data_IF_816756500577
#
_entry.id   IF_816756500577
#
_cell.length_a   1.000
_cell.length_b   1.000
_cell.length_c   1.000
_cell.angle_alpha   90.00
_cell.angle_beta   90.00
_cell.angle_gamma   90.00
#
_symmetry.space_group_name_H-M   'P 1'
#
loop_
_entity.id
_entity.type
_entity.pdbx_description
1 polymer ?
#
# COMPACT_ATOMS: atom_id res chain seq x y z
N UNK A 1 -16.61 12.55 5.91
CA UNK A 1 -16.38 12.92 6.73
C UNK A 1 -15.04 12.21 7.25
N UNK A 2 -14.66 12.61 8.43
CA UNK A 2 -13.13 12.52 9.04
C UNK A 2 -13.28 10.92 9.86
N UNK A 3 -13.74 9.75 9.39
CA UNK A 3 -14.00 8.81 10.46
C UNK A 3 -13.03 7.56 9.67
N UNK A 4 -12.04 7.75 9.35
CA UNK A 4 -11.09 6.88 9.06
C UNK A 4 -9.91 7.48 9.42
N UNK A 5 -9.21 6.27 9.39
CA UNK A 5 -7.47 7.10 9.41
C UNK A 5 -6.70 5.38 8.49
N UNK A 6 -5.65 6.29 7.70
CA UNK A 6 -4.95 4.96 6.86
C UNK A 6 -3.57 5.64 7.36
N UNK A 7 -3.17 4.16 7.60
CA UNK A 7 -1.61 3.81 7.88
C UNK A 7 -1.09 3.25 6.61
N UNK A 8 -0.25 4.45 6.53
CA UNK A 8 0.91 4.05 5.09
C UNK A 8 2.01 3.52 5.52
N UNK A 9 2.45 2.10 4.89
CA UNK A 9 3.19 1.05 5.48
C UNK A 9 4.26 1.35 3.90
N UNK A 10 5.27 1.07 4.55
CA UNK A 10 6.45 0.87 3.65
C UNK A 10 7.76 0.42 4.04
N UNK A 11 8.31 -0.48 2.79
CA UNK A 11 9.24 -1.78 3.47
C UNK A 11 10.92 -1.51 2.34
N UNK A 12 11.51 -0.51 2.39
CA UNK A 12 12.28 0.04 1.46
C UNK A 12 13.28 -1.02 1.11
N UNK A 13 13.62 -2.32 1.94
CA UNK A 13 14.65 -3.33 1.73
C UNK A 13 13.79 -4.54 1.04
N UNK A 14 12.77 -4.30 0.80
CA UNK A 14 11.89 -5.50 0.19
C UNK A 14 12.53 -6.00 -1.55
N UNK A 15 13.00 -7.08 -1.88
CA UNK A 15 13.58 -7.49 -3.18
C UNK A 15 12.23 -8.14 -3.79
N UNK A 16 12.01 -6.83 -5.10
CA UNK A 16 10.84 -7.87 -5.51
C UNK A 16 11.31 -8.19 -7.31
N UNK A 17 11.04 -9.47 -8.03
CA UNK A 17 11.32 -9.80 -9.50
C UNK A 17 11.10 -8.73 -9.91
N UNK A 18 11.66 -8.75 -11.11
CA UNK A 18 11.63 -7.56 -12.58
C UNK A 18 10.55 -7.59 -12.78
N UNK A 19 9.93 -6.88 -13.11
CA UNK A 19 8.38 -6.47 -13.87
C UNK A 19 8.97 -6.90 -15.42
N UNK A 20 7.92 -7.45 -15.97
CA UNK A 20 8.08 -7.70 -17.80
C UNK A 20 8.20 -6.30 -18.14
N UNK A 21 9.31 -5.24 -18.17
CA UNK A 21 8.90 -3.92 -18.79
C UNK A 21 10.39 -4.01 -20.08
N UNK A 22 10.18 -2.85 -20.60
CA UNK A 22 11.35 -3.24 -22.12
C UNK A 22 12.57 -2.54 -21.11
N UNK A 23 12.42 -1.45 -19.89
CA UNK A 23 13.85 -1.14 -19.47
C UNK A 23 13.94 -1.72 -18.19
N UNK A 24 13.23 -2.76 -17.42
CA UNK A 24 13.73 -3.42 -16.73
C UNK A 24 14.90 -3.88 -16.21
N UNK A 25 15.98 -4.65 -17.76
CA UNK A 25 17.08 -4.55 -17.71
C UNK A 25 17.97 -4.22 -17.75
N UNK A 26 17.52 -3.14 -17.79
CA UNK A 26 18.78 -1.52 -17.77
C UNK A 26 18.53 -0.93 -16.53
N UNK A 27 17.77 -1.34 -15.48
CA UNK A 27 17.46 -0.75 -14.23
C UNK A 27 18.71 -1.45 -13.24
N UNK A 28 19.57 -2.73 -13.72
CA UNK A 28 20.71 -3.34 -13.25
C UNK A 28 21.95 -2.27 -13.14
N UNK A 29 21.96 -1.34 -14.23
CA UNK A 29 22.93 -0.30 -14.34
C UNK A 29 22.91 0.83 -14.17
N UNK A 30 22.01 1.25 -13.32
CA UNK A 30 21.26 2.27 -11.72
C UNK A 30 22.03 1.70 -10.82
N UNK A 31 22.66 0.46 -10.88
CA UNK A 31 22.84 -0.11 -8.99
C UNK A 31 21.48 -0.40 -8.24
N UNK A 32 20.07 -0.32 -9.56
CA UNK A 32 19.05 -0.61 -8.82
C UNK A 32 18.49 -2.25 -8.54
N UNK A 33 19.38 -3.06 -9.08
CA UNK A 33 19.07 -4.25 -9.04
C UNK A 33 20.38 -5.40 -9.10
N UNK A 34 19.74 -6.45 -9.35
CA UNK A 34 20.55 -7.64 -10.05
C UNK A 34 19.92 -8.21 -11.67
N UNK A 35 20.31 -9.22 -12.51
CA UNK A 35 20.06 -9.54 -13.40
C UNK A 35 18.17 -10.07 -13.47
N UNK A 36 18.06 -10.44 -11.82
CA UNK A 36 16.97 -10.86 -11.63
C UNK A 36 15.84 -10.43 -11.13
N UNK A 37 16.01 -9.48 -10.20
CA UNK A 37 15.51 -8.85 -8.45
C UNK A 37 15.96 -7.32 -8.81
N UNK A 38 14.75 -6.55 -8.06
CA UNK A 38 15.00 -5.20 -7.79
C UNK A 38 14.99 -4.99 -6.62
N UNK A 39 15.73 -4.25 -5.68
CA UNK A 39 15.13 -3.35 -4.75
C UNK A 39 14.37 -2.80 -4.99
N UNK A 40 12.44 -2.77 -5.29
CA UNK A 40 11.90 -1.68 -5.83
C UNK A 40 11.20 -1.63 -3.88
N UNK A 41 11.20 -1.98 -3.28
CA UNK A 41 10.61 -2.08 -1.81
C UNK A 41 8.85 -2.38 -1.80
N UNK A 42 8.49 -2.77 -1.08
CA UNK A 42 7.08 -2.69 -0.74
C UNK A 42 6.22 -1.60 -0.13
N UNK A 43 4.76 -1.44 -0.95
CA UNK A 43 4.38 -0.88 0.07
C UNK A 43 2.93 -0.55 0.12
N UNK A 44 2.10 -0.69 1.64
CA UNK A 44 0.86 -1.20 1.81
C UNK A 44 -0.25 -0.14 2.54
N UNK A 45 -0.97 -0.30 2.83
CA UNK A 45 -1.98 0.44 3.22
C UNK A 45 -2.48 -0.22 4.53
N UNK A 46 -3.06 0.68 5.80
CA UNK A 46 -3.71 -0.43 6.58
C UNK A 46 -4.89 0.84 6.99
N UNK A 47 -6.07 0.54 6.31
CA UNK A 47 -7.31 1.55 6.69
C UNK A 47 -7.99 0.81 7.87
N UNK A 48 -8.40 2.00 8.87
CA UNK A 48 -8.70 1.83 10.26
C UNK A 48 -10.17 2.83 10.30
N UNK A 49 -11.17 1.80 10.70
CA UNK A 49 -12.58 2.64 10.85
C UNK A 49 -12.56 2.98 12.25
N UNK A 50 -12.97 4.84 12.44
CA UNK A 50 -12.67 5.36 13.71
C UNK A 50 -13.39 4.69 14.85
N UNK A 51 -14.83 4.36 14.32
CA UNK A 51 -15.81 3.61 15.61
C UNK A 51 -15.66 2.01 16.26
N UNK A 52 -14.83 1.63 15.18
CA UNK A 52 -14.62 0.23 16.01
C UNK A 52 -13.05 -0.01 15.87
N UNK A 53 -12.16 0.65 15.49
CA UNK A 53 -10.72 0.77 15.58
C UNK A 53 -10.39 -0.92 14.75
N UNK A 54 -10.87 -1.38 14.19
CA UNK A 54 -10.70 -2.59 13.23
C UNK A 54 -9.24 -2.27 12.03
N UNK A 55 -8.98 -2.62 11.71
CA UNK A 55 -8.00 -2.75 11.09
C UNK A 55 -7.67 -3.44 10.00
N UNK A 56 -8.07 -2.97 8.82
CA UNK A 56 -7.70 -3.90 7.31
C UNK A 56 -6.32 -3.47 6.65
N UNK A 57 -5.67 -4.05 6.36
CA UNK A 57 -4.52 -4.44 5.57
C UNK A 57 -4.76 -4.78 4.20
N UNK A 58 -4.24 -3.73 3.32
CA UNK A 58 -4.55 -3.96 1.83
C UNK A 58 -2.99 -3.64 1.46
N UNK A 59 -2.58 -4.31 0.62
CA UNK A 59 -1.51 -4.38 -0.75
C UNK A 59 -2.10 -4.56 -1.87
N UNK A 60 -1.03 -4.23 -3.04
CA UNK A 60 -0.90 -4.87 -4.30
C UNK A 60 0.24 -5.23 -4.85
N UNK A 61 0.14 -6.54 -5.52
CA UNK A 61 1.47 -6.93 -5.92
C UNK A 61 1.32 -8.55 -6.77
N UNK A 62 2.20 -9.09 -6.92
CA UNK A 62 1.96 -9.86 -8.12
C UNK A 62 1.59 -11.45 -7.26
N UNK A 63 0.36 -11.75 -6.75
CA UNK A 63 -0.09 -12.77 -5.68
C UNK A 63 -0.82 -13.88 -6.59
N UNK A 64 0.13 -15.02 -6.63
CA UNK A 64 -1.10 -15.85 -6.93
C UNK A 64 -1.84 -15.23 -8.62
N UNK A 65 -0.88 -14.78 -9.13
CA UNK A 65 -1.37 -14.13 -10.70
C UNK A 65 -0.64 -14.44 -12.22
N UNK A 66 -1.47 -14.82 -13.01
CA UNK A 66 -0.19 -14.89 -14.35
C UNK A 66 0.31 -13.43 -14.76
N UNK A 67 1.21 -13.73 -15.38
CA UNK A 67 1.76 -12.76 -15.71
C UNK A 67 1.47 -11.81 -16.64
N UNK A 68 1.48 -10.29 -17.13
CA UNK A 68 1.73 -9.55 -16.55
C UNK A 68 1.47 -8.81 -15.42
N UNK A 69 0.13 -9.78 -14.74
CA UNK A 69 -1.02 -8.87 -13.80
C UNK A 69 -0.91 -9.08 -12.43
N UNK A 70 -1.20 -8.22 -11.03
CA UNK A 70 -1.04 -8.38 -10.01
C UNK A 70 -2.41 -8.17 -9.53
N UNK A 71 -2.74 -8.13 -7.74
CA UNK A 71 -4.20 -7.90 -7.78
C UNK A 71 -4.00 -7.42 -6.41
N UNK A 72 -5.00 -6.76 -5.86
CA UNK A 72 -5.23 -6.33 -4.44
C UNK A 72 -5.59 -7.30 -3.81
N UNK A 73 -4.60 -7.19 -2.46
CA UNK A 73 -5.23 -8.24 -1.26
C UNK A 73 -6.04 -7.42 -0.08
N UNK A 74 -6.66 -7.89 0.57
CA UNK A 74 -7.14 -7.83 2.00
C UNK A 74 -8.05 -9.14 2.35
N UNK A 75 -8.57 -8.80 3.78
CA UNK A 75 -9.24 -10.12 4.59
C UNK A 75 -10.21 -10.49 3.69
N UNK A 76 -10.76 -9.86 2.85
CA UNK A 76 -12.02 -10.13 1.78
C UNK A 76 -11.33 -10.96 0.90
N UNK A 77 -9.97 -11.29 0.41
CA UNK A 77 -9.55 -12.20 -0.72
C UNK A 77 -8.54 -12.85 -0.37
N UNK A 78 -8.28 -12.92 0.76
CA UNK A 78 -7.01 -13.39 1.60
C UNK A 78 -7.38 -13.56 3.17
N UNK A 79 -7.72 -14.90 3.50
CA UNK A 79 -7.74 -14.78 4.95
C UNK A 79 -7.10 -14.52 6.16
N UNK A 80 -5.81 -14.74 5.83
CA UNK A 80 -4.55 -14.40 6.44
C UNK A 80 -4.39 -13.14 6.79
N UNK A 81 -5.35 -12.44 6.43
CA UNK A 81 -5.24 -10.99 6.60
C UNK A 81 -6.17 -10.67 7.33
N UNK A 82 -6.76 -11.53 8.17
CA UNK A 82 -7.79 -11.40 9.30
C UNK A 82 -7.05 -11.05 10.19
N UNK A 83 -6.77 -10.48 10.38
CA UNK A 83 -6.39 -9.71 12.13
C UNK A 83 -7.24 -9.77 13.82
N UNK A 84 -6.99 -9.96 14.78
CA UNK A 84 -6.89 -9.80 15.82
C UNK A 84 -6.93 -8.39 16.40
N UNK A 85 -6.07 -7.78 16.52
CA UNK A 85 -5.44 -6.57 16.68
C UNK A 85 -6.44 -5.74 16.53
N UNK A 86 -6.63 -4.94 16.96
CA UNK A 86 -7.48 -3.85 16.97
C UNK A 86 -6.95 -1.92 17.55
N UNK A 87 -6.84 -1.23 16.84
CA UNK A 87 -6.74 0.03 16.92
C UNK A 87 -7.43 1.34 18.33
N UNK A 88 -6.91 1.26 19.27
CA UNK A 88 -7.20 1.77 20.19
C UNK A 88 -7.18 3.50 20.18
N UNK A 89 -8.13 3.69 19.89
CA UNK A 89 -8.53 5.27 19.37
C UNK A 89 -8.49 6.26 20.67
N UNK A 90 -8.53 7.63 21.08
CA UNK A 90 -8.40 8.64 21.98
C UNK A 90 -8.21 9.75 21.34
N UNK A 91 -9.40 10.51 21.40
CA UNK A 91 -9.21 11.89 20.53
C UNK A 91 -8.70 11.92 19.15
N UNK A 92 -8.97 11.26 18.05
CA UNK A 92 -8.32 11.06 16.67
C UNK A 92 -7.10 10.32 16.89
N UNK A 93 -6.89 9.93 17.98
CA UNK A 93 -5.32 9.19 18.48
C UNK A 93 -5.14 7.80 17.99
N UNK A 94 -4.28 7.09 17.95
CA UNK A 94 -3.94 5.72 17.63
C UNK A 94 -3.13 5.62 19.30
N UNK A 95 -3.45 4.81 20.45
CA UNK A 95 -2.89 4.87 21.29
C UNK A 95 -1.76 3.83 21.53
N UNK A 96 -1.99 2.58 20.65
CA UNK A 96 -1.18 1.34 20.38
C UNK A 96 -0.83 1.64 19.28
N UNK A 97 -0.24 2.53 18.34
CA UNK A 97 0.18 2.78 17.25
C UNK A 97 1.36 1.59 17.20
N UNK A 98 2.66 2.32 18.10
CA UNK A 98 3.64 0.83 18.21
C UNK A 98 3.58 -0.36 18.17
N UNK A 99 2.55 -0.80 19.02
CA UNK A 99 2.14 -2.04 19.04
C UNK A 99 1.80 -2.77 17.60
N UNK A 100 0.55 -1.66 16.93
CA UNK A 100 0.37 -1.61 15.66
C UNK A 100 1.70 -2.05 14.47
N UNK A 101 2.16 -1.28 14.51
CA UNK A 101 3.66 -1.12 13.56
C UNK A 101 4.56 -2.21 14.00
N UNK A 102 4.77 -2.75 15.41
CA UNK A 102 5.40 -3.74 15.72
C UNK A 102 5.17 -4.90 15.36
N UNK A 103 3.62 -5.72 15.28
CA UNK A 103 2.90 -6.42 14.31
C UNK A 103 3.53 -6.23 12.96
N UNK A 104 3.02 -5.39 12.32
CA UNK A 104 3.05 -5.24 10.78
C UNK A 104 4.82 -6.03 10.26
N UNK A 105 6.04 -4.70 11.51
CA UNK A 105 7.25 -4.82 11.15
C UNK A 105 7.79 -6.66 11.45
N UNK A 106 7.06 -7.11 12.34
CA UNK A 106 7.31 -8.94 12.65
C UNK A 106 6.92 -10.06 11.71
N UNK A 107 5.56 -9.48 11.12
CA UNK A 107 5.37 -10.63 10.45
C UNK A 107 5.40 -10.72 8.75
N UNK A 108 6.73 -10.76 8.30
CA UNK A 108 7.03 -10.33 6.67
C UNK A 108 6.30 -11.28 5.59
N UNK A 109 6.08 -12.73 6.58
CA UNK A 109 5.31 -13.80 5.60
C UNK A 109 4.13 -13.34 5.05
N UNK A 110 3.09 -12.31 6.29
CA UNK A 110 1.97 -11.91 5.89
C UNK A 110 1.74 -10.53 5.05
N UNK A 111 3.16 -9.56 5.52
CA UNK A 111 2.81 -8.39 4.66
C UNK A 111 3.74 -8.42 3.52
N UNK A 112 4.83 -9.59 3.34
CA UNK A 112 5.66 -9.22 2.18
C UNK A 112 6.80 -7.96 1.83
N UNK A 113 7.07 -7.60 3.50
CA UNK A 113 7.52 -6.47 3.60
C UNK A 113 8.87 -7.27 4.36
N UNK A 114 10.36 -6.76 3.68
CA UNK A 114 11.38 -7.27 4.36
C UNK A 114 11.61 -5.72 4.81
N UNK A 115 13.01 -6.18 5.91
CA UNK A 115 13.72 -4.87 6.78
C UNK A 115 12.79 -4.34 7.14
N UNK A 116 13.23 -2.72 7.17
CA UNK A 116 12.56 -1.83 8.01
C UNK A 116 11.23 -0.97 7.74
N UNK A 117 10.23 -1.15 8.43
CA UNK A 117 9.05 -0.38 8.15
C UNK A 117 8.99 0.96 8.85
N UNK A 118 8.97 1.72 7.85
CA UNK A 118 8.09 2.92 7.84
C UNK A 118 7.01 3.34 7.71
N UNK A 119 6.37 4.30 8.56
CA UNK A 119 4.70 4.27 8.24
C UNK A 119 4.92 5.76 8.70
N UNK A 120 3.57 5.94 7.75
CA UNK A 120 2.95 7.62 7.78
C UNK A 120 1.30 7.53 8.68
N UNK A 121 0.90 8.50 9.21
CA UNK A 121 -0.27 8.29 10.00
C UNK A 121 -1.31 9.46 8.83
N UNK A 122 -2.34 9.37 8.68
CA UNK A 122 -3.25 10.02 8.12
C UNK A 122 -4.70 9.85 8.32
N UNK A 123 -5.22 10.92 9.15
CA UNK A 123 -6.68 10.94 10.18
C UNK A 123 -7.97 11.70 9.52
N UNK A 124 -7.36 12.28 8.08
CA UNK A 124 -8.20 13.50 7.60
C UNK A 124 -8.48 12.44 6.09
N UNK A 125 -9.29 10.92 6.90
CA UNK A 125 -9.69 10.29 5.30
C UNK A 125 -10.99 10.06 5.95
N UNK A 126 -11.86 9.72 4.71
CA UNK A 126 -13.48 9.26 4.67
C UNK A 126 -13.27 7.95 4.44
N UNK A 127 -13.66 7.04 5.33
CA UNK A 127 -13.26 5.64 5.50
C UNK A 127 -14.65 4.78 4.50
N UNK A 128 -15.53 5.29 4.40
CA UNK A 128 -16.43 4.73 3.24
C UNK A 128 -15.62 5.31 1.66
N UNK A 129 -15.02 6.25 1.19
CA UNK A 129 -14.09 6.41 -0.05
C UNK A 129 -13.23 5.43 -0.03
N UNK A 130 -12.51 5.34 0.74
CA UNK A 130 -11.20 4.40 0.56
C UNK A 130 -12.06 3.24 0.53
N UNK A 131 -12.60 2.50 1.30
CA UNK A 131 -13.12 1.46 1.20
C UNK A 131 -14.03 1.17 -0.24
N UNK A 132 -14.66 2.13 -0.49
CA UNK A 132 -14.93 2.20 -1.63
C UNK A 132 -14.05 1.87 -3.40
N UNK A 133 -13.29 3.06 -3.00
CA UNK A 133 -11.64 2.61 -3.90
C UNK A 133 -11.09 1.20 -4.14
N UNK A 134 -10.53 0.73 -2.83
CA UNK A 134 -10.27 -0.59 -1.97
C UNK A 134 -11.03 -1.89 -3.14
N UNK A 135 -12.33 -1.97 -2.80
CA UNK A 135 -13.33 -2.60 -3.38
C UNK A 135 -13.61 -2.62 -5.18
N UNK A 136 -13.87 -1.53 -5.65
CA UNK A 136 -13.62 -1.76 -6.94
C UNK A 136 -12.31 -1.75 -7.40
N UNK A 137 -10.99 -1.68 -6.95
CA UNK A 137 -9.75 -2.51 -7.11
C UNK A 137 -9.89 -3.94 -7.01
N UNK A 138 -10.14 -4.37 -5.76
CA UNK A 138 -10.22 -6.00 -5.60
C UNK A 138 -11.29 -6.43 -6.80
N UNK A 139 -12.12 -5.63 -7.11
CA UNK A 139 -13.35 -6.42 -8.22
C UNK A 139 -12.88 -6.74 -9.15
N UNK A 140 -11.75 -5.22 -9.58
CA UNK A 140 -10.99 -5.97 -10.98
C UNK A 140 -10.12 -7.18 -11.04
N UNK A 141 -10.06 -7.57 -9.91
CA UNK A 141 -9.10 -8.85 -10.33
C UNK A 141 -7.93 -8.39 -10.71
N UNK A 142 -7.77 -8.77 -11.70
CA UNK A 142 -6.31 -9.13 -12.13
C UNK A 142 -6.20 -7.82 -13.25
N UNK A 143 -4.80 -7.14 -12.17
CA UNK A 143 -4.91 -5.58 -13.36
C UNK A 143 -3.23 -5.67 -13.40
N UNK A 144 -2.63 -5.04 -14.33
CA UNK A 144 -1.24 -5.27 -15.25
C UNK A 144 -0.66 -4.42 -13.86
N UNK A 145 0.44 -5.47 -13.64
CA UNK A 145 1.19 -4.96 -12.82
C UNK A 145 2.30 -3.95 -13.57
N UNK A 146 2.73 -2.62 -13.69
CA UNK A 146 3.97 -1.87 -14.13
C UNK A 146 4.38 -1.15 -13.12
N UNK A 147 5.35 -0.50 -13.90
CA UNK A 147 6.47 0.82 -12.94
C UNK A 147 5.77 1.78 -13.52
N UNK A 148 5.74 2.39 -15.00
CA UNK A 148 5.60 3.45 -15.59
C UNK A 148 4.46 3.24 -16.92
N UNK A 149 3.92 2.39 -17.15
CA UNK A 149 2.90 2.40 -17.66
C UNK A 149 1.13 3.01 -17.25
N UNK A 150 0.50 3.63 -17.87
CA UNK A 150 -0.33 5.05 -17.25
C UNK A 150 -1.81 3.94 -16.60
N UNK A 151 -2.07 3.35 -17.25
CA UNK A 151 -3.66 2.40 -17.47
C UNK A 151 -3.14 0.78 -16.35
N UNK A 152 -1.91 1.09 -15.70
CA UNK A 152 -1.41 -0.09 -14.99
C UNK A 152 -1.18 0.43 -13.36
N UNK A 153 -0.98 -0.73 -12.20
CA UNK A 153 -0.67 -0.24 -11.24
C UNK A 153 0.52 -0.80 -10.46
N UNK A 154 1.04 -0.79 -9.01
CA UNK A 154 2.10 -1.24 -8.61
C UNK A 154 1.34 -0.75 -7.06
N UNK A 155 1.91 -1.54 -6.30
CA UNK A 155 1.94 -1.30 -4.97
C UNK A 155 2.09 0.23 -4.51
N UNK A 156 2.81 0.96 -4.44
CA UNK A 156 3.01 2.54 -4.06
C UNK A 156 1.73 3.39 -5.05
N UNK A 157 1.44 3.05 -6.05
CA UNK A 157 0.16 3.37 -6.86
C UNK A 157 -1.08 3.12 -6.18
N UNK A 158 -1.30 2.24 -5.71
CA UNK A 158 -2.21 1.34 -5.17
C UNK A 158 -2.76 2.08 -4.04
N UNK A 159 -1.71 2.64 -3.15
CA UNK A 159 -1.86 3.41 -1.76
C UNK A 159 -1.58 4.32 -1.85
N UNK A 160 -1.28 4.99 -2.78
CA UNK A 160 -1.28 6.55 -3.02
C UNK A 160 -2.62 7.16 -4.03
N UNK A 161 -3.28 6.14 -4.60
CA UNK A 161 -4.66 6.49 -5.17
C UNK A 161 -5.79 6.63 -4.29
N UNK A 162 -5.42 5.07 -3.13
CA UNK A 162 -6.92 4.60 -2.38
C UNK A 162 -6.66 6.21 -1.61
N UNK A 163 -5.13 6.84 -1.42
CA UNK A 163 -5.16 7.85 -0.55
C UNK A 163 -6.08 9.25 -0.76
N UNK A 164 -5.65 9.27 -2.05
CA UNK A 164 -6.31 10.32 -3.27
C UNK A 164 -7.86 10.32 -3.23
N UNK A 165 -8.07 9.16 -3.33
CA UNK A 165 -9.76 8.45 -3.14
C UNK A 165 -10.59 9.06 -1.97
N UNK A 166 -9.91 9.18 -1.14
CA UNK A 166 -10.88 9.32 0.74
C UNK A 166 -9.60 10.66 1.25
N UNK A 167 -8.75 10.93 0.88
CA UNK A 167 -8.37 12.04 1.91
C UNK A 167 -9.39 13.46 1.58
N UNK A 168 -9.82 13.65 2.77
CA UNK A 168 -10.66 15.13 2.92
C UNK A 168 -9.69 16.44 2.57
N UNK A 169 -8.67 16.23 3.24
CA UNK A 169 -7.69 17.66 3.34
C UNK A 169 -7.36 18.01 2.44
N UNK A 170 -7.71 19.29 1.39
CA UNK A 170 -7.24 19.80 -0.37
C UNK A 170 -6.05 19.83 -0.49
N UNK A 171 -5.09 20.36 0.54
CA UNK A 171 -3.68 20.41 0.86
C UNK A 171 -2.92 19.19 0.64
N UNK A 172 -3.59 18.36 1.06
CA UNK A 172 -2.86 16.79 0.99
C UNK A 172 -3.10 16.22 0.14
N UNK A 173 -4.59 16.36 -0.83
CA UNK A 173 -4.88 15.44 -1.75
C UNK A 173 -3.85 16.28 -2.86
N UNK A 174 -3.78 17.64 -3.27
CA UNK A 174 -3.17 18.54 -3.95
C UNK A 174 -1.65 18.27 -3.80
N UNK A 175 -1.00 18.00 -3.00
CA UNK A 175 0.12 17.37 -2.52
C UNK A 175 0.49 15.90 -3.52
N UNK A 176 -0.31 14.94 -3.10
CA UNK A 176 -0.07 13.24 -3.34
C UNK A 176 -0.94 13.53 -5.09
N UNK A 177 -1.36 14.34 -5.22
CA UNK A 177 -1.44 14.70 -7.09
C UNK A 177 -0.31 15.21 -7.76
N UNK A 178 0.38 16.21 -7.00
CA UNK A 178 1.46 16.47 -7.17
C UNK A 178 2.47 15.08 -7.55
N UNK A 179 3.05 14.82 -6.74
CA UNK A 179 3.50 13.65 -6.58
C UNK A 179 3.48 12.49 -7.29
N UNK A 180 2.55 11.78 -7.67
CA UNK A 180 1.65 11.27 -9.37
C UNK A 180 2.31 11.73 -10.52
N UNK A 181 3.14 13.29 -10.69
CA UNK A 181 3.70 13.09 -11.81
C UNK A 181 5.19 12.18 -12.14
N UNK A 182 5.50 11.65 -10.71
CA UNK A 182 6.64 10.65 -11.18
C UNK A 182 5.79 9.65 -10.70
N UNK A 183 5.98 8.23 -10.97
CA UNK A 183 5.58 7.15 -10.33
C UNK A 183 5.68 7.17 -9.19
N UNK A 184 5.10 6.89 -7.95
CA UNK A 184 5.38 7.02 -6.88
C UNK A 184 5.89 5.76 -6.03
N UNK A 185 6.86 6.18 -5.24
CA UNK A 185 7.62 5.22 -4.56
C UNK A 185 7.26 5.00 -3.34
N UNK A 186 7.91 3.60 -2.70
CA UNK A 186 7.73 2.93 -1.85
C UNK A 186 7.60 4.27 -0.31
N UNK A 187 8.68 5.00 -0.19
CA UNK A 187 9.01 5.72 1.07
C UNK A 187 8.29 7.65 0.25
N UNK A 188 7.81 7.59 -1.08
CA UNK A 188 7.63 8.99 -1.16
C UNK A 188 6.16 9.27 -1.47
N UNK A 189 5.08 8.19 -0.44
CA UNK A 189 3.93 8.09 -0.21
C UNK A 189 3.22 8.87 0.90
#
# INVERSE_FOLDING_TARGET
MNDGIILTLAYPETIVSHAEEWYSPFLRFLFVGSKKHVRAGHAALVLIEKSTGILEYHDFGRYITSSPNGRVRGRETDFELNFSIVAELENDTIKNLEEILKFFATHPKLTHGDGHLYASVCNAIDYKKARRHITAQQNIGFIRYAAFIKDACNCARFVTDSLIASVTNPKIKSALLKSKNFTPSTIGN
#
